data_IF_649561690209
#
_entry.id   IF_649561690209
#
_cell.length_a   1.000
_cell.length_b   1.000
_cell.length_c   1.000
_cell.angle_alpha   90.00
_cell.angle_beta   90.00
_cell.angle_gamma   90.00
#
_symmetry.space_group_name_H-M   'P 1'
#
loop_
_entity.id
_entity.type
_entity.pdbx_description
1 polymer ?
#
# COMPACT_ATOMS: atom_id res chain seq x y z
N UNK A 1 61.20 -54.48 -36.52
CA UNK A 1 60.18 -53.22 -37.42
C UNK A 1 59.07 -52.74 -36.30
N UNK A 2 59.49 -52.44 -35.43
CA UNK A 2 58.78 -51.70 -34.59
C UNK A 2 58.40 -50.31 -34.57
N UNK A 3 57.05 -50.23 -34.87
CA UNK A 3 57.06 -48.35 -35.12
C UNK A 3 56.11 -48.24 -34.08
N UNK A 4 56.97 -47.08 -33.22
CA UNK A 4 56.56 -46.32 -32.02
C UNK A 4 55.18 -45.46 -32.73
N UNK A 5 53.79 -45.54 -32.01
CA UNK A 5 53.07 -44.60 -31.89
C UNK A 5 53.28 -43.58 -31.13
N UNK A 6 53.84 -42.38 -31.39
CA UNK A 6 53.29 -40.71 -30.20
C UNK A 6 51.96 -40.66 -30.11
N UNK A 7 51.39 -40.84 -29.08
CA UNK A 7 50.14 -40.38 -28.73
C UNK A 7 50.61 -38.60 -28.32
N UNK A 8 49.86 -37.68 -29.22
CA UNK A 8 50.26 -36.58 -28.80
C UNK A 8 48.92 -36.24 -27.37
N UNK A 9 49.08 -35.46 -26.13
CA UNK A 9 47.90 -35.23 -25.86
C UNK A 9 47.68 -33.98 -25.61
N UNK A 10 46.39 -33.43 -26.27
CA UNK A 10 46.12 -32.22 -26.76
C UNK A 10 45.11 -31.81 -25.28
N UNK A 11 46.10 -30.67 -24.20
CA UNK A 11 45.34 -30.27 -23.58
C UNK A 11 43.99 -29.37 -23.45
N UNK A 12 42.92 -29.64 -23.40
CA UNK A 12 41.85 -28.54 -23.44
C UNK A 12 42.26 -28.01 -22.11
N UNK A 13 42.28 -26.44 -22.39
CA UNK A 13 42.53 -25.36 -21.36
C UNK A 13 41.02 -25.58 -21.26
N UNK A 14 40.21 -25.41 -20.46
CA UNK A 14 38.83 -24.49 -19.76
C UNK A 14 39.10 -23.69 -19.66
N UNK A 15 38.58 -22.41 -20.15
CA UNK A 15 38.22 -21.24 -20.02
C UNK A 15 36.57 -21.19 -19.01
N UNK A 16 36.38 -21.46 -18.19
CA UNK A 16 35.40 -20.72 -17.49
C UNK A 16 34.90 -19.20 -17.52
N UNK A 17 34.11 -18.75 -18.47
CA UNK A 17 33.60 -17.68 -18.82
C UNK A 17 32.50 -17.65 -17.59
N UNK A 18 33.40 -17.09 -16.64
CA UNK A 18 32.45 -16.26 -15.82
C UNK A 18 31.54 -15.21 -16.08
N UNK A 19 29.97 -15.85 -16.77
CA UNK A 19 29.09 -14.29 -17.14
C UNK A 19 28.50 -14.14 -15.49
N UNK A 20 29.34 -12.63 -15.80
CA UNK A 20 28.57 -11.62 -14.44
C UNK A 20 26.92 -11.38 -15.14
N UNK A 21 25.88 -12.40 -14.84
CA UNK A 21 24.74 -11.53 -14.59
C UNK A 21 24.72 -10.98 -14.20
N UNK A 22 24.71 -9.35 -14.24
CA UNK A 22 24.25 -8.26 -13.76
C UNK A 22 23.03 -8.44 -13.77
N UNK A 23 22.15 -8.39 -12.16
CA UNK A 23 20.80 -8.62 -12.62
C UNK A 23 20.07 -7.69 -13.48
N UNK A 24 19.47 -7.74 -14.76
CA UNK A 24 18.70 -7.23 -15.09
C UNK A 24 17.97 -6.31 -14.63
N UNK A 25 18.10 -5.02 -13.85
CA UNK A 25 17.69 -4.14 -13.49
C UNK A 25 16.22 -3.46 -14.39
N UNK A 26 15.11 -3.90 -14.36
CA UNK A 26 14.08 -2.99 -15.11
C UNK A 26 14.50 -1.66 -15.38
N UNK A 27 15.14 -1.62 -16.03
CA UNK A 27 15.06 0.35 -16.46
C UNK A 27 13.95 0.84 -16.81
N UNK A 28 13.16 1.43 -15.95
CA UNK A 28 12.24 2.75 -16.54
C UNK A 28 12.25 3.45 -16.85
N UNK A 29 11.58 3.90 -18.63
CA UNK A 29 11.84 5.04 -19.12
C UNK A 29 11.56 6.32 -18.84
N UNK A 30 11.18 6.04 -17.37
CA UNK A 30 10.73 7.38 -17.01
C UNK A 30 11.78 7.64 -15.68
N UNK A 31 12.65 8.98 -15.54
CA UNK A 31 13.70 9.25 -14.81
C UNK A 31 12.68 8.99 -13.32
N UNK A 32 13.48 8.33 -12.50
CA UNK A 32 13.46 7.78 -10.68
C UNK A 32 13.66 9.30 -9.96
N UNK A 33 13.83 9.32 -8.70
CA UNK A 33 13.68 10.34 -7.94
C UNK A 33 12.47 11.20 -8.37
N UNK A 34 12.95 12.37 -7.47
CA UNK A 34 11.94 13.91 -7.55
C UNK A 34 11.88 14.56 -9.17
N UNK A 35 10.87 14.22 -9.42
CA UNK A 35 10.62 14.62 -10.93
C UNK A 35 9.84 15.84 -10.62
N UNK A 36 8.85 16.12 -9.65
CA UNK A 36 8.32 17.67 -9.66
C UNK A 36 8.82 17.93 -8.51
N UNK A 37 8.45 19.71 -8.15
CA UNK A 37 8.75 19.80 -6.26
C UNK A 37 8.83 21.71 -6.90
N UNK A 38 7.50 22.32 -6.04
CA UNK A 38 7.29 23.28 -5.97
C UNK A 38 7.44 23.52 -4.77
N UNK A 39 8.28 24.13 -3.60
CA UNK A 39 8.59 24.22 -2.38
C UNK A 39 7.24 24.88 -1.46
N UNK A 40 7.05 26.18 -2.74
CA UNK A 40 6.24 27.36 -1.91
C UNK A 40 5.08 26.61 -1.84
N UNK A 41 4.17 25.91 -2.28
CA UNK A 41 2.87 24.71 -2.66
C UNK A 41 3.15 23.75 -1.84
N UNK A 42 3.94 22.83 -2.20
CA UNK A 42 3.83 21.53 -1.53
C UNK A 42 3.96 21.33 -0.06
N UNK A 43 3.68 20.54 0.46
CA UNK A 43 3.45 20.21 2.03
C UNK A 43 5.08 19.41 2.19
N UNK A 44 5.97 20.19 3.05
CA UNK A 44 7.61 19.78 3.37
C UNK A 44 7.41 18.61 4.62
N UNK A 45 7.61 17.67 3.94
CA UNK A 45 7.79 16.19 5.38
C UNK A 45 9.14 15.46 4.50
N UNK A 46 9.22 14.27 5.46
CA UNK A 46 9.52 13.07 4.97
C UNK A 46 9.40 12.21 4.66
N UNK A 47 9.52 10.74 3.75
CA UNK A 47 8.81 10.04 2.73
C UNK A 47 9.12 8.83 3.49
N UNK A 48 8.71 8.04 4.27
CA UNK A 48 8.94 6.71 4.54
C UNK A 48 8.59 5.93 3.62
N UNK A 49 9.39 5.35 2.73
CA UNK A 49 9.33 4.37 1.48
C UNK A 49 9.91 3.06 2.39
N UNK A 50 8.97 2.29 2.30
CA UNK A 50 8.86 0.42 2.08
C UNK A 50 8.82 -0.42 0.55
N UNK A 51 10.06 -0.61 -0.08
CA UNK A 51 9.83 -1.45 -1.75
C UNK A 51 8.91 -2.36 -1.34
N UNK A 52 8.30 -2.52 -2.62
CA UNK A 52 7.14 -3.87 -2.94
C UNK A 52 7.81 -4.61 -3.91
N UNK A 53 9.03 -5.65 -3.41
CA UNK A 53 9.44 -6.61 -4.31
C UNK A 53 9.11 -7.20 -5.55
N UNK A 54 7.61 -7.41 -5.52
CA UNK A 54 6.76 -7.91 -6.39
C UNK A 54 6.72 -7.31 -7.86
N UNK A 55 7.35 -7.76 -8.09
CA UNK A 55 6.89 -7.73 -10.16
C UNK A 55 6.18 -9.17 -10.28
N UNK A 56 4.70 -8.45 -9.71
CA UNK A 56 3.49 -9.08 -9.96
C UNK A 56 2.89 -10.30 -8.99
N UNK A 57 1.66 -10.61 -8.29
CA UNK A 57 1.30 -11.18 -7.55
C UNK A 57 1.60 -12.40 -7.92
N UNK A 58 2.45 -12.70 -8.75
CA UNK A 58 2.52 -14.43 -9.62
C UNK A 58 2.98 -15.24 -8.24
N UNK A 59 2.27 -16.52 -7.45
CA UNK A 59 3.09 -17.39 -6.79
C UNK A 59 4.75 -17.66 -7.18
N UNK A 60 4.93 -17.67 -8.53
CA UNK A 60 6.59 -18.19 -8.93
C UNK A 60 7.13 -17.09 -8.93
N UNK A 61 6.89 -15.92 -8.63
CA UNK A 61 7.64 -14.44 -8.30
C UNK A 61 7.90 -14.76 -6.97
N UNK A 62 6.72 -15.01 -5.73
CA UNK A 62 7.01 -14.80 -4.65
C UNK A 62 8.40 -16.11 -4.20
N UNK A 63 7.73 -17.12 -5.06
CA UNK A 63 8.90 -18.45 -4.88
C UNK A 63 10.14 -17.89 -5.18
N UNK A 64 10.75 -17.05 -5.84
CA UNK A 64 11.78 -17.17 -6.85
C UNK A 64 12.64 -15.71 -5.82
N UNK A 65 11.39 -14.84 -5.56
CA UNK A 65 12.41 -13.42 -4.20
C UNK A 65 12.76 -14.86 -3.24
N UNK A 66 11.89 -15.74 -2.08
CA UNK A 66 12.15 -16.19 -1.67
C UNK A 66 13.45 -16.93 -1.77
N UNK A 67 13.62 -17.71 -2.87
CA UNK A 67 14.86 -18.33 -3.53
C UNK A 67 16.19 -17.81 -3.28
N UNK A 68 15.95 -16.82 -4.37
CA UNK A 68 16.91 -15.90 -4.80
C UNK A 68 17.51 -14.72 -3.63
N UNK A 69 17.29 -15.45 -2.51
CA UNK A 69 17.32 -14.14 -1.20
C UNK A 69 17.17 -12.72 -1.52
N UNK A 70 15.66 -12.62 -1.37
CA UNK A 70 15.42 -11.17 -1.83
C UNK A 70 16.64 -10.36 -0.91
N UNK A 71 16.59 -9.51 -1.96
CA UNK A 71 18.12 -8.67 -1.26
C UNK A 71 17.22 -7.37 -0.09
N UNK A 72 17.52 -7.38 1.32
CA UNK A 72 16.88 -6.50 2.12
C UNK A 72 16.28 -5.63 1.14
N UNK A 73 14.87 -5.33 0.79
CA UNK A 73 14.60 -4.08 0.65
C UNK A 73 15.21 -3.06 1.96
N UNK A 74 15.74 -1.95 2.12
CA UNK A 74 15.32 -1.43 2.81
C UNK A 74 14.30 -0.57 3.14
N UNK A 75 13.65 -0.31 4.26
CA UNK A 75 12.88 0.87 4.59
C UNK A 75 13.20 1.83 4.71
N UNK A 76 13.48 3.15 3.99
CA UNK A 76 14.13 4.78 3.19
C UNK A 76 13.30 5.74 4.21
N UNK A 77 13.93 6.66 4.88
CA UNK A 77 12.97 7.87 4.83
C UNK A 77 13.94 8.75 3.96
N UNK A 78 13.23 9.13 3.08
CA UNK A 78 14.11 10.70 2.12
C UNK A 78 13.12 11.64 2.37
N UNK A 79 13.83 12.93 2.01
CA UNK A 79 13.40 14.25 1.73
C UNK A 79 12.98 14.11 0.46
N UNK A 80 12.23 15.69 0.52
CA UNK A 80 11.14 16.35 -0.45
C UNK A 80 12.23 16.05 -1.90
N UNK A 81 13.50 16.54 -1.91
CA UNK A 81 14.59 16.44 -3.20
C UNK A 81 14.82 14.71 -3.46
N UNK A 82 13.99 13.97 -2.71
CA UNK A 82 14.27 12.57 -2.74
C UNK A 82 15.68 12.13 -1.96
N UNK A 83 16.63 12.55 -1.55
CA UNK A 83 17.91 12.28 -0.77
C UNK A 83 17.55 11.70 0.58
N UNK A 84 18.30 10.21 0.56
CA UNK A 84 17.82 9.33 1.21
C UNK A 84 18.63 9.97 2.78
N UNK A 85 17.80 10.42 3.77
CA UNK A 85 17.35 10.50 5.36
C UNK A 85 18.30 9.18 6.23
N UNK A 86 17.69 8.72 5.78
CA UNK A 86 17.62 7.34 7.25
C UNK A 86 17.41 5.48 6.20
N UNK A 87 18.04 4.67 6.60
CA UNK A 87 17.50 3.22 6.55
C UNK A 87 17.53 2.33 7.15
N UNK A 88 16.77 1.92 7.58
CA UNK A 88 16.84 0.30 7.99
C UNK A 88 17.11 -0.79 7.65
N UNK A 89 18.17 -1.74 7.24
CA UNK A 89 17.85 -3.23 6.90
C UNK A 89 16.78 -3.83 7.64
N UNK A 90 16.13 -4.23 7.41
CA UNK A 90 14.59 -5.60 8.33
C UNK A 90 14.72 -7.00 7.31
N UNK A 91 14.43 -7.75 7.93
CA UNK A 91 14.24 -9.39 7.41
C UNK A 91 13.18 -8.83 6.30
N UNK A 92 14.29 -9.75 5.01
CA UNK A 92 13.17 -9.78 3.55
C UNK A 92 11.59 -10.44 3.82
N UNK A 93 10.96 -9.34 3.15
CA UNK A 93 9.49 -9.31 2.79
C UNK A 93 9.04 -8.84 1.48
N UNK A 94 8.41 -9.62 1.01
CA UNK A 94 7.65 -8.84 -0.35
C UNK A 94 6.44 -7.77 -0.04
N UNK A 95 5.74 -7.78 1.02
CA UNK A 95 5.05 -6.82 1.85
C UNK A 95 5.25 -6.10 2.84
N UNK A 96 6.60 -5.51 2.89
CA UNK A 96 6.99 -4.34 3.76
C UNK A 96 6.19 -3.40 4.62
N UNK A 97 4.90 -3.86 5.04
CA UNK A 97 4.11 -2.62 6.23
C UNK A 97 4.95 -2.54 7.44
N UNK A 98 5.65 -0.61 7.22
CA UNK A 98 5.61 -0.74 8.53
C UNK A 98 5.36 1.08 8.98
N UNK A 99 5.22 0.95 10.05
CA UNK A 99 5.11 2.19 10.79
C UNK A 99 6.48 2.82 11.58
N UNK A 100 6.51 4.00 11.56
CA UNK A 100 7.52 4.92 12.39
C UNK A 100 6.77 5.35 13.55
N UNK A 101 7.31 5.30 14.89
CA UNK A 101 6.79 5.44 16.12
C UNK A 101 7.97 6.98 16.52
N UNK A 102 6.77 7.89 17.02
CA UNK A 102 7.18 9.08 17.90
C UNK A 102 8.44 8.84 18.40
N UNK A 103 9.18 7.53 18.95
CA UNK A 103 10.19 7.21 19.65
C UNK A 103 11.10 6.95 18.42
N UNK A 104 10.79 7.12 16.94
CA UNK A 104 12.06 6.74 16.37
C UNK A 104 12.06 5.27 16.28
N UNK A 105 11.46 4.56 16.63
CA UNK A 105 11.59 2.89 16.38
C UNK A 105 10.83 2.69 15.12
N UNK A 106 10.89 1.97 14.10
CA UNK A 106 10.27 1.58 12.95
C UNK A 106 9.78 0.03 13.17
N UNK A 107 8.60 -0.17 13.78
CA UNK A 107 7.59 -1.03 13.76
C UNK A 107 7.01 -1.61 12.03
N UNK A 108 7.28 -3.14 11.79
CA UNK A 108 7.49 -3.51 10.97
C UNK A 108 7.17 -5.26 10.64
N UNK A 109 6.04 -5.26 9.81
CA UNK A 109 5.22 -6.80 9.60
C UNK A 109 6.05 -7.62 8.52
N UNK A 110 6.89 -8.44 9.06
CA UNK A 110 7.93 -9.14 8.52
C UNK A 110 7.78 -10.94 8.22
N UNK A 111 8.42 -11.87 7.34
CA UNK A 111 8.13 -12.66 7.07
C UNK A 111 7.95 -14.07 8.17
N UNK A 112 7.08 -14.60 7.79
CA UNK A 112 6.52 -15.54 8.82
C UNK A 112 5.84 -15.41 10.48
N UNK A 113 4.83 -14.54 9.72
CA UNK A 113 4.03 -13.36 10.41
C UNK A 113 4.43 -12.84 11.55
N UNK A 114 5.41 -12.70 11.41
CA UNK A 114 6.63 -12.20 12.75
C UNK A 114 6.14 -10.19 12.59
N UNK A 115 5.82 -9.55 13.96
CA UNK A 115 5.87 -8.54 13.53
C UNK A 115 7.12 -8.23 14.55
N UNK A 116 7.92 -6.90 14.06
CA UNK A 116 9.19 -6.62 14.69
C UNK A 116 9.37 -5.07 15.08
N UNK A 117 9.91 -4.51 16.08
CA UNK A 117 9.88 -3.09 16.11
C UNK A 117 11.72 -3.03 16.37
N UNK A 118 12.23 -1.81 15.26
CA UNK A 118 13.63 -2.12 15.00
C UNK A 118 14.09 -0.99 16.11
N UNK A 119 15.12 -0.45 16.87
CA UNK A 119 15.66 0.58 16.93
C UNK A 119 15.90 1.60 15.85
N UNK A 120 16.17 2.85 16.33
CA UNK A 120 16.78 3.81 15.27
C UNK A 120 17.59 3.32 14.52
N UNK A 121 18.79 2.64 15.36
CA UNK A 121 20.33 1.87 14.40
C UNK A 121 19.77 0.52 14.28
N UNK A 122 18.61 0.38 13.93
CA UNK A 122 18.10 -1.09 13.14
C UNK A 122 18.21 -2.27 14.11
N UNK A 123 18.67 -2.30 15.66
CA UNK A 123 18.23 -3.51 16.52
C UNK A 123 17.37 -3.54 16.61
N UNK A 124 16.94 -5.06 16.45
CA UNK A 124 15.60 -5.59 16.95
C UNK A 124 15.11 -5.56 18.28
N UNK A 125 14.51 -4.42 19.50
CA UNK A 125 13.76 -3.83 20.25
C UNK A 125 12.36 -4.79 20.79
N UNK A 126 11.91 -5.73 20.13
CA UNK A 126 10.78 -6.04 20.40
C UNK A 126 10.29 -6.86 18.72
N UNK A 127 9.59 -7.89 19.09
CA UNK A 127 8.86 -9.22 18.49
C UNK A 127 7.38 -9.91 18.99
N UNK A 128 6.64 -10.21 17.85
CA UNK A 128 5.48 -10.73 18.81
C UNK A 128 5.12 -11.43 17.15
N UNK A 129 5.04 -12.88 17.08
CA UNK A 129 4.82 -13.89 16.61
C UNK A 129 3.06 -14.79 16.55
N UNK A 130 2.93 -15.19 15.88
CA UNK A 130 1.49 -16.14 16.35
C UNK A 130 0.25 -15.60 15.46
N UNK A 131 0.09 -14.33 15.27
CA UNK A 131 -1.18 -13.68 14.47
C UNK A 131 -1.11 -14.21 12.81
N UNK A 132 -2.33 -14.44 12.11
CA UNK A 132 -2.41 -14.95 10.91
C UNK A 132 -1.55 -13.91 9.81
N UNK A 133 -1.76 -14.23 8.20
CA UNK A 133 -1.24 -13.52 7.40
C UNK A 133 -1.56 -11.95 8.29
N UNK A 134 -0.94 -10.97 8.42
CA UNK A 134 -1.22 -9.73 8.97
C UNK A 134 -0.90 -9.09 7.42
N UNK A 135 -1.99 -8.31 7.50
CA UNK A 135 -2.68 -7.89 5.99
C UNK A 135 -2.32 -6.25 6.22
N UNK A 136 -2.58 -4.90 7.24
CA UNK A 136 -2.33 -4.00 7.84
C UNK A 136 -2.48 -3.81 9.45
N UNK A 137 -1.45 -2.85 9.54
CA UNK A 137 -1.60 -2.66 10.93
C UNK A 137 -1.58 -1.34 11.23
N UNK A 138 -1.79 -0.65 12.11
CA UNK A 138 -1.99 0.70 12.89
C UNK A 138 -1.76 0.35 14.37
N UNK A 139 -0.65 1.78 14.91
CA UNK A 139 -0.47 1.88 16.10
C UNK A 139 -1.41 2.64 17.33
N UNK A 140 -2.36 2.44 18.03
CA UNK A 140 -3.16 2.70 18.86
C UNK A 140 -2.17 4.11 19.76
N UNK A 141 -3.00 4.65 19.90
CA UNK A 141 -2.57 6.16 21.51
C UNK A 141 -1.74 5.70 22.82
N UNK A 142 -2.37 4.20 22.63
CA UNK A 142 -1.99 3.73 24.18
C UNK A 142 -0.62 2.51 23.70
N UNK A 143 -0.24 3.12 22.57
CA UNK A 143 0.71 1.93 21.81
C UNK A 143 0.65 0.60 21.71
N UNK A 144 -0.41 0.33 21.54
CA UNK A 144 -1.17 -1.03 21.38
C UNK A 144 -0.92 -1.03 19.69
N UNK A 145 -0.82 -2.60 18.94
CA UNK A 145 -0.74 -2.55 17.51
C UNK A 145 -1.85 -3.50 17.55
N UNK A 146 -2.79 -2.33 16.67
CA UNK A 146 -3.88 -3.03 16.17
C UNK A 146 -3.52 -3.30 14.89
N UNK A 147 -4.22 -4.90 14.55
CA UNK A 147 -3.42 -5.92 13.14
C UNK A 147 -4.82 -6.56 13.26
N UNK A 148 -4.92 -6.47 11.29
CA UNK A 148 -5.68 -7.34 10.57
C UNK A 148 -4.88 -8.79 9.95
N UNK A 149 -5.43 -9.69 10.26
CA UNK A 149 -5.23 -10.87 10.17
C UNK A 149 -5.80 -11.97 9.23
N UNK A 150 -5.98 -12.85 8.40
CA UNK A 150 -6.57 -13.29 7.55
C UNK A 150 -6.33 -14.44 7.60
N UNK A 151 -7.13 -15.61 8.44
CA UNK A 151 -7.58 -16.92 9.27
C UNK A 151 -8.67 -17.69 8.80
N UNK A 152 -8.41 -19.01 9.04
CA UNK A 152 -9.74 -19.76 8.15
C UNK A 152 -11.34 -19.38 8.94
N UNK A 153 -12.02 -18.65 8.63
CA UNK A 153 -13.40 -19.11 9.28
C UNK A 153 -13.71 -20.34 9.46
N UNK A 154 -13.88 -20.54 11.06
CA UNK A 154 -14.30 -21.58 11.73
C UNK A 154 -15.38 -22.38 10.97
N UNK A 155 -15.45 -23.94 11.18
CA UNK A 155 -16.30 -25.01 10.13
C UNK A 155 -17.79 -24.55 10.58
N UNK A 156 -17.95 -24.71 11.51
CA UNK A 156 -19.44 -24.55 11.78
C UNK A 156 -19.95 -23.48 11.10
N UNK A 157 -19.17 -22.15 10.61
CA UNK A 157 -19.69 -21.16 9.89
C UNK A 157 -19.65 -21.13 8.27
N UNK A 158 -18.53 -21.88 8.26
CA UNK A 158 -17.94 -22.48 6.90
C UNK A 158 -19.07 -23.07 5.91
N UNK A 159 -19.89 -23.72 6.94
CA UNK A 159 -20.92 -24.11 6.28
C UNK A 159 -22.18 -23.49 6.25
N UNK A 160 -23.12 -22.38 6.57
CA UNK A 160 -23.41 -21.20 6.02
C UNK A 160 -23.30 -20.55 4.39
N UNK A 161 -21.77 -21.24 4.47
CA UNK A 161 -21.32 -20.38 2.74
C UNK A 161 -22.41 -21.20 2.19
N UNK A 162 -23.20 -20.38 0.74
CA UNK A 162 -24.09 -21.19 -0.03
C UNK A 162 -23.04 -20.97 -0.87
N UNK A 163 -23.58 -22.03 -2.16
CA UNK A 163 -22.58 -22.42 -3.26
C UNK A 163 -23.02 -21.19 -4.50
N UNK A 164 -22.65 -20.72 -5.34
CA UNK A 164 -23.21 -19.43 -6.09
C UNK A 164 -22.31 -19.71 -7.28
N UNK A 165 -22.83 -19.48 -8.09
CA UNK A 165 -21.96 -19.35 -9.77
C UNK A 165 -21.55 -17.72 -9.75
N UNK A 166 -20.28 -17.90 -10.11
CA UNK A 166 -20.11 -16.22 -10.36
C UNK A 166 -19.33 -16.40 -11.87
N UNK A 167 -20.06 -15.22 -12.32
CA UNK A 167 -19.83 -15.06 -13.94
C UNK A 167 -18.90 -14.22 -14.00
N UNK A 168 -17.23 -14.02 -13.88
CA UNK A 168 -16.36 -13.21 -13.68
C UNK A 168 -16.48 -12.45 -15.32
N UNK A 169 -15.60 -11.85 -15.62
CA UNK A 169 -15.49 -11.66 -17.46
C UNK A 169 -14.44 -12.52 -17.74
N UNK A 170 -13.75 -13.69 -17.22
CA UNK A 170 -12.72 -14.65 -17.57
C UNK A 170 -13.15 -15.57 -17.56
N UNK A 171 -14.45 -15.90 -17.03
CA UNK A 171 -15.65 -16.83 -17.04
C UNK A 171 -16.08 -17.78 -15.78
N UNK A 172 -17.34 -18.66 -15.86
CA UNK A 172 -18.24 -18.77 -14.78
C UNK A 172 -17.05 -19.63 -13.63
N UNK A 173 -17.04 -19.25 -12.67
CA UNK A 173 -16.39 -19.87 -11.13
C UNK A 173 -17.76 -19.98 -10.19
N UNK A 174 -17.52 -21.53 -9.91
CA UNK A 174 -18.26 -21.59 -8.45
C UNK A 174 -17.84 -20.92 -7.08
N UNK A 175 -18.20 -20.30 -6.22
CA UNK A 175 -17.78 -20.18 -5.27
C UNK A 175 -18.81 -20.96 -4.38
N UNK A 176 -18.65 -21.63 -3.06
CA UNK A 176 -19.03 -22.47 -1.80
C UNK A 176 -18.84 -22.83 -1.14
N UNK A 177 -19.55 -23.65 -0.14
CA UNK A 177 -18.93 -24.18 0.81
C UNK A 177 -18.12 -25.68 1.03
N UNK A 178 -17.98 -25.75 -0.06
CA UNK A 178 -16.72 -26.66 -0.58
C UNK A 178 -15.02 -26.08 -0.36
N UNK A 179 -15.15 -24.80 -0.25
CA UNK A 179 -13.83 -23.77 0.07
C UNK A 179 -13.64 -23.65 1.10
N UNK A 180 -12.56 -23.54 1.82
CA UNK A 180 -12.02 -22.80 3.25
C UNK A 180 -12.46 -21.46 2.80
N UNK A 181 -12.94 -20.92 3.03
CA UNK A 181 -12.74 -19.46 3.24
C UNK A 181 -11.99 -18.76 4.55
N UNK A 182 -11.55 -17.74 4.16
CA UNK A 182 -10.62 -16.77 4.59
C UNK A 182 -11.63 -15.85 5.27
N UNK A 183 -11.36 -16.08 7.11
CA UNK A 183 -11.97 -14.57 7.37
C UNK A 183 -11.36 -13.50 6.94
N UNK A 184 -11.94 -12.15 8.28
CA UNK A 184 -10.93 -10.87 8.52
C UNK A 184 -10.74 -10.70 10.32
N UNK A 185 -10.01 -10.80 10.61
CA UNK A 185 -9.92 -10.87 12.25
C UNK A 185 -8.87 -9.60 12.49
N UNK A 186 -9.63 -8.90 13.35
CA UNK A 186 -9.11 -7.72 14.12
C UNK A 186 -9.01 -7.96 15.82
N UNK A 187 -6.98 -8.14 15.69
CA UNK A 187 -6.60 -8.03 16.90
C UNK A 187 -5.80 -6.75 17.59
N UNK A 188 -5.82 -6.41 19.10
CA UNK A 188 -5.38 -5.34 19.18
C UNK A 188 -4.35 -6.23 20.37
N UNK A 189 -2.77 -6.25 20.33
CA UNK A 189 -2.14 -6.48 20.87
C UNK A 189 -1.22 -5.74 21.72
N UNK A 190 -0.99 -5.67 23.03
CA UNK A 190 -0.32 -4.76 23.65
C UNK A 190 1.51 -5.26 23.87
N UNK A 191 2.15 -4.96 24.34
CA UNK A 191 3.58 -4.83 24.31
C UNK A 191 3.99 -6.05 24.83
N UNK A 192 3.39 -6.26 25.59
CA UNK A 192 3.59 -7.86 26.24
C UNK A 192 3.34 -8.82 25.66
N UNK A 193 2.76 -8.70 24.41
CA UNK A 193 2.34 -9.51 23.46
C UNK A 193 1.48 -9.89 23.31
N UNK A 194 0.54 -9.38 24.59
CA UNK A 194 -0.93 -10.70 24.65
C UNK A 194 -2.02 -9.65 24.24
N UNK A 195 -3.15 -10.91 23.20
CA UNK A 195 -4.19 -10.07 22.93
C UNK A 195 -5.19 -9.71 23.63
N UNK A 196 -5.14 -8.25 23.69
CA UNK A 196 -6.06 -7.40 24.73
C UNK A 196 -7.46 -6.99 24.11
N UNK A 197 -7.64 -7.20 23.16
CA UNK A 197 -8.82 -6.91 21.90
C UNK A 197 -9.20 -7.65 20.82
N UNK A 198 -10.24 -8.43 20.26
CA UNK A 198 -10.09 -9.23 19.09
C UNK A 198 -11.77 -8.98 18.65
N UNK A 199 -11.86 -9.08 17.35
CA UNK A 199 -13.02 -9.33 16.65
C UNK A 199 -13.09 -10.07 15.39
N UNK A 200 -14.00 -10.50 14.84
CA UNK A 200 -14.05 -11.43 13.63
C UNK A 200 -15.02 -10.80 13.01
N UNK A 201 -14.98 -10.82 11.86
CA UNK A 201 -16.11 -10.34 10.92
C UNK A 201 -17.09 -11.47 10.40
N UNK A 202 -16.79 -12.95 10.66
CA UNK A 202 -18.00 -14.09 10.23
C UNK A 202 -19.00 -13.97 11.51
N UNK A 203 -18.80 -13.50 13.03
CA UNK A 203 -19.88 -13.05 13.98
C UNK A 203 -20.91 -11.60 13.85
N UNK A 204 -20.56 -10.98 12.38
CA UNK A 204 -21.03 -10.08 12.79
C UNK A 204 -21.74 -9.53 10.69
N UNK A 205 -21.14 -9.88 10.13
CA UNK A 205 -21.47 -9.98 8.44
C UNK A 205 -22.32 -11.58 8.35
N UNK A 206 -22.96 -10.99 7.14
CA UNK A 206 -23.66 -12.17 6.55
C UNK A 206 -22.09 -12.99 5.58
N UNK A 207 -22.00 -14.02 5.65
CA UNK A 207 -21.14 -14.93 5.04
C UNK A 207 -21.51 -15.06 3.47
N UNK A 208 -22.20 -14.68 3.17
CA UNK A 208 -22.92 -14.87 1.80
C UNK A 208 -22.98 -13.42 1.05
N UNK A 209 -22.29 -12.48 1.91
CA UNK A 209 -21.98 -11.30 1.10
C UNK A 209 -20.70 -11.22 0.27
N UNK A 210 -20.78 -11.23 -0.72
CA UNK A 210 -19.69 -10.78 -2.06
C UNK A 210 -20.12 -10.46 -2.86
N UNK A 211 -18.86 -10.10 -3.70
CA UNK A 211 -18.96 -9.80 -5.30
C UNK A 211 -18.26 -10.42 -6.34
N UNK A 212 -19.26 -10.46 -7.47
CA UNK A 212 -18.44 -10.96 -8.49
C UNK A 212 -16.63 -10.91 -8.94
N UNK A 213 -16.39 -10.27 -8.02
CA UNK A 213 -14.92 -10.28 -8.28
C UNK A 213 -14.25 -10.46 -7.17
N UNK A 214 -14.74 -11.13 -6.16
CA UNK A 214 -14.30 -11.75 -4.69
C UNK A 214 -13.10 -12.69 -5.39
N UNK A 215 -12.29 -13.32 -5.09
CA UNK A 215 -11.62 -14.73 -5.05
C UNK A 215 -11.89 -15.96 -4.73
N UNK A 216 -12.19 -16.69 -4.70
CA UNK A 216 -12.41 -18.04 -3.92
C UNK A 216 -11.41 -18.44 -3.04
N UNK A 217 -11.80 -18.51 -1.63
CA UNK A 217 -11.41 -18.48 -0.61
C UNK A 217 -11.03 -17.07 0.40
N UNK A 218 -11.18 -16.09 -0.08
CA UNK A 218 -11.03 -14.78 0.42
C UNK A 218 -12.25 -14.10 0.49
N UNK A 219 -13.08 -13.93 1.35
CA UNK A 219 -14.36 -13.51 1.46
C UNK A 219 -14.26 -12.01 1.75
N UNK A 220 -13.53 -11.47 2.44
CA UNK A 220 -13.46 -10.02 2.46
C UNK A 220 -12.53 -8.96 1.73
N UNK A 221 -11.20 -9.89 2.21
CA UNK A 221 -9.79 -9.45 2.09
C UNK A 221 -9.79 -8.03 2.71
N UNK A 222 -10.13 -7.77 4.28
CA UNK A 222 -9.94 -6.45 4.59
C UNK A 222 -8.72 -6.02 4.47
N UNK A 223 -8.59 -4.56 4.16
CA UNK A 223 -7.01 -4.48 3.69
C UNK A 223 -6.67 -3.28 4.59
N UNK A 224 -7.36 -2.27 4.97
CA UNK A 224 -7.10 -1.22 5.92
C UNK A 224 -7.79 -1.08 7.36
N UNK A 225 -7.16 -0.80 8.29
CA UNK A 225 -7.97 -0.53 9.32
C UNK A 225 -7.36 1.13 10.13
N UNK A 226 -8.31 1.78 10.56
CA UNK A 226 -7.65 3.40 11.23
C UNK A 226 -8.68 3.47 12.17
N UNK A 227 -7.81 3.86 13.90
CA UNK A 227 -8.87 4.16 14.52
C UNK A 227 -9.55 5.66 14.07
N UNK A 228 -10.69 6.18 14.40
CA UNK A 228 -11.32 7.04 14.30
C UNK A 228 -10.81 8.17 15.45
N UNK A 229 -10.24 9.52 14.11
CA UNK A 229 -9.71 10.27 15.42
C UNK A 229 -10.66 11.23 15.81
N UNK A 230 -10.33 11.91 17.07
CA UNK A 230 -11.48 13.04 16.92
C UNK A 230 -11.86 13.74 16.28
N UNK A 231 -13.19 14.14 15.87
CA UNK A 231 -14.05 14.75 14.71
C UNK A 231 -15.27 15.19 15.26
N UNK A 232 -15.16 16.19 14.28
CA UNK A 232 -17.37 16.93 14.54
C UNK A 232 -18.52 16.17 14.85
N UNK A 233 -18.28 15.25 14.22
CA UNK A 233 -19.72 14.53 14.26
C UNK A 233 -19.73 14.15 16.00
N UNK A 234 -18.73 13.23 16.51
CA UNK A 234 -18.76 12.96 17.93
C UNK A 234 -18.67 13.79 18.66
N UNK A 235 -18.26 15.34 18.50
CA UNK A 235 -18.79 16.93 19.28
C UNK A 235 -19.82 16.67 19.25
N UNK A 236 -20.84 16.87 17.89
CA UNK A 236 -22.35 16.94 17.88
C UNK A 236 -23.05 16.17 18.44
N UNK A 237 -22.60 14.99 19.02
CA UNK A 237 -23.28 13.72 19.72
C UNK A 237 -23.57 12.79 18.82
N UNK A 238 -22.95 12.03 17.83
CA UNK A 238 -22.84 11.06 16.62
C UNK A 238 -22.00 9.96 17.62
N UNK A 239 -22.21 9.10 18.44
CA UNK A 239 -21.77 8.28 19.08
C UNK A 239 -21.10 7.27 18.06
N UNK A 240 -21.53 7.02 17.01
CA UNK A 240 -21.42 6.06 15.71
C UNK A 240 -19.71 6.61 15.65
N UNK A 241 -19.24 7.92 15.75
CA UNK A 241 -17.83 8.35 15.01
C UNK A 241 -17.30 8.23 16.31
N UNK A 242 -17.50 8.03 17.55
CA UNK A 242 -16.25 8.09 18.48
C UNK A 242 -15.25 7.77 18.30
N UNK A 243 -13.96 8.62 19.29
CA UNK A 243 -12.69 8.29 18.97
C UNK A 243 -12.56 7.08 19.31
N UNK A 244 -11.32 6.41 18.20
CA UNK A 244 -11.13 4.87 18.76
C UNK A 244 -11.95 3.65 18.67
N UNK A 245 -13.13 4.12 17.33
CA UNK A 245 -13.81 3.61 17.26
C UNK A 245 -13.00 2.63 15.69
N UNK A 246 -13.21 2.10 15.47
CA UNK A 246 -12.57 0.75 14.48
C UNK A 246 -12.90 1.17 12.85
N UNK A 247 -12.84 1.94 11.91
CA UNK A 247 -12.86 2.18 10.70
C UNK A 247 -12.05 1.36 9.99
N UNK A 248 -13.19 0.33 9.29
CA UNK A 248 -12.55 -1.27 8.50
C UNK A 248 -12.92 -1.33 7.10
N UNK A 249 -11.89 -1.25 6.19
CA UNK A 249 -12.45 -1.55 4.44
C UNK A 249 -12.33 -2.95 3.99
N UNK A 250 -13.64 -3.38 3.86
CA UNK A 250 -13.90 -4.97 3.07
C UNK A 250 -13.55 -4.32 1.93
N UNK A 251 -12.62 -4.84 1.03
CA UNK A 251 -12.36 -4.48 -0.13
C UNK A 251 -13.06 -5.59 -0.98
N UNK A 252 -13.21 -6.93 -0.87
CA UNK A 252 -14.15 -7.49 -2.17
C UNK A 252 -15.41 -7.44 -1.81
N UNK A 253 -16.32 -7.06 -1.02
CA UNK A 253 -17.17 -6.44 -0.97
C UNK A 253 -18.09 -5.01 -1.24
N UNK A 254 -16.59 -3.87 -1.45
CA UNK A 254 -16.80 -2.47 -1.90
C UNK A 254 -17.04 -1.36 -0.64
N UNK A 255 -17.35 -2.30 0.58
CA UNK A 255 -17.75 -1.39 1.91
C UNK A 255 -16.76 -1.21 2.76
N UNK A 256 -17.21 0.25 3.47
CA UNK A 256 -16.36 0.42 4.48
C UNK A 256 -17.00 0.91 5.88
N UNK A 257 -16.92 0.11 7.12
CA UNK A 257 -17.48 -0.12 8.35
C UNK A 257 -16.69 0.64 8.96
N UNK A 258 -17.54 0.76 10.43
CA UNK A 258 -16.94 1.34 11.10
C UNK A 258 -17.52 0.28 12.85
N UNK A 259 -16.84 0.45 13.68
CA UNK A 259 -17.19 -0.85 14.46
C UNK A 259 -16.97 0.43 15.97
N UNK A 260 -17.95 -0.19 16.58
CA UNK A 260 -17.57 0.70 17.61
C UNK A 260 -17.06 -0.73 18.66
N UNK A 261 -15.92 0.10 19.24
CA UNK A 261 -14.77 -1.27 19.88
C UNK A 261 -15.23 -1.29 21.30
N UNK A 262 -16.39 -0.88 22.16
CA UNK A 262 -16.92 -1.33 23.09
C UNK A 262 -18.13 -2.59 23.17
N UNK A 263 -18.68 -2.26 22.18
CA UNK A 263 -19.80 -3.04 21.65
C UNK A 263 -19.42 -4.16 21.21
N UNK A 264 -18.29 -3.66 20.19
CA UNK A 264 -18.08 -4.81 19.23
C UNK A 264 -19.09 -4.93 17.99
N UNK A 265 -19.91 -3.91 17.93
CA UNK A 265 -21.07 -3.65 17.06
C UNK A 265 -20.63 -3.31 15.53
N UNK A 266 -21.10 -3.03 14.15
CA UNK A 266 -21.01 -2.75 13.03
C UNK A 266 -22.48 -1.47 13.64
N UNK A 267 -21.63 -0.05 14.12
CA UNK A 267 -22.55 1.11 13.71
C UNK A 267 -22.33 2.03 12.61
N UNK A 268 -21.84 1.97 11.68
CA UNK A 268 -21.83 2.17 10.13
C UNK A 268 -21.37 1.80 9.13
N UNK A 269 -22.00 2.07 8.40
CA UNK A 269 -21.37 1.15 6.80
C UNK A 269 -21.73 2.45 6.13
N UNK A 270 -20.75 2.67 5.06
CA UNK A 270 -20.75 3.34 3.23
C UNK A 270 -20.26 2.96 2.56
N UNK A 271 -20.48 3.32 0.91
CA UNK A 271 -20.16 2.93 0.04
C UNK A 271 -20.45 4.04 -0.99
N UNK A 272 -19.78 4.63 -2.37
CA UNK A 272 -19.91 5.80 -3.06
C UNK A 272 -20.40 4.94 -4.52
N UNK A 273 -21.25 5.82 -5.35
CA UNK A 273 -21.64 5.52 -6.58
C UNK A 273 -20.71 6.39 -7.85
N UNK A 274 -19.66 6.71 -7.23
CA UNK A 274 -19.09 7.38 -8.54
C UNK A 274 -18.71 7.06 -9.62
N UNK A 275 -18.86 7.21 -11.18
CA UNK A 275 -18.78 6.29 -11.62
C UNK A 275 -18.95 4.69 -12.23
N UNK A 276 -19.77 4.38 -11.73
CA UNK A 276 -19.99 2.87 -11.16
C UNK A 276 -19.90 2.15 -9.95
N UNK A 277 -19.45 2.98 -9.67
CA UNK A 277 -19.55 2.30 -7.57
C UNK A 277 -17.89 2.60 -6.92
N UNK A 278 -17.80 1.73 -5.95
CA UNK A 278 -16.49 1.76 -4.83
C UNK A 278 -15.96 0.47 -5.65
N UNK A 279 -14.90 0.34 -5.84
CA UNK A 279 -14.41 -1.03 -6.81
C UNK A 279 -12.51 -0.87 -6.16
N UNK A 280 -12.98 -1.76 -5.51
CA UNK A 280 -11.56 -2.70 -4.53
C UNK A 280 -10.92 -1.58 -3.81
N UNK A 281 -11.64 -0.64 -3.05
CA UNK A 281 -10.83 0.43 -2.75
C UNK A 281 -9.87 -0.40 -1.48
N UNK A 282 -8.93 1.00 -1.03
CA UNK A 282 -7.44 0.69 -0.01
C UNK A 282 -7.63 1.65 0.89
N UNK A 283 -7.21 1.68 1.85
CA UNK A 283 -6.74 2.90 2.91
C UNK A 283 -7.81 3.69 3.38
N UNK A 284 -9.06 3.62 3.50
CA UNK A 284 -10.22 4.47 3.88
C UNK A 284 -9.11 4.94 5.69
N UNK A 285 -9.92 6.15 5.35
CA UNK A 285 -9.47 6.87 6.92
C UNK A 285 -10.47 8.31 6.47
N UNK A 286 -10.67 8.74 8.21
CA UNK A 286 -11.43 9.92 8.50
C UNK A 286 -10.86 10.98 8.66
N UNK A 287 -10.44 12.09 8.12
CA UNK A 287 -9.71 13.32 7.86
C UNK A 287 -9.40 13.70 9.50
N UNK A 288 -8.44 14.11 10.07
CA UNK A 288 -8.41 14.36 11.10
C UNK A 288 -8.78 15.79 11.03
N UNK A 289 -9.20 15.93 12.49
CA UNK A 289 -9.70 17.36 13.19
C UNK A 289 -8.52 18.44 12.86
N UNK A 290 -8.58 19.77 12.27
CA UNK A 290 -7.96 20.99 11.88
C UNK A 290 -6.90 20.54 10.26
N UNK A 291 -7.56 19.52 9.87
CA UNK A 291 -7.35 19.00 8.50
C UNK A 291 -8.65 19.68 7.63
N UNK A 292 -8.20 20.21 6.00
CA UNK A 292 -9.53 20.64 5.49
C UNK A 292 -10.05 19.60 4.89
N UNK A 293 -11.68 19.59 5.10
CA UNK A 293 -12.44 18.43 5.04
C UNK A 293 -12.39 17.42 5.93
N UNK A 294 -12.02 17.85 7.54
CA UNK A 294 -11.77 17.31 8.61
C UNK A 294 -13.39 16.74 9.06
N UNK A 295 -13.58 15.36 9.84
CA UNK A 295 -14.32 14.37 9.67
C UNK A 295 -15.12 13.67 8.57
N UNK A 296 -14.58 14.00 7.42
CA UNK A 296 -15.35 13.76 5.86
C UNK A 296 -13.71 12.03 5.93
N UNK A 297 -14.91 11.22 5.29
CA UNK A 297 -13.80 9.82 5.02
C UNK A 297 -13.17 9.94 3.32
N UNK A 298 -11.49 10.04 3.53
CA UNK A 298 -11.33 9.79 2.18
C UNK A 298 -10.41 8.15 2.00
N UNK A 299 -10.58 7.52 0.67
CA UNK A 299 -10.58 6.44 0.36
C UNK A 299 -9.55 6.21 -0.92
N UNK A 300 -8.59 5.17 -1.57
CA UNK A 300 -8.21 5.16 -2.65
C UNK A 300 -8.83 4.03 -3.08
N UNK A 301 -9.65 4.40 -4.35
CA UNK A 301 -10.55 3.46 -5.14
C UNK A 301 -9.66 3.23 -6.26
N UNK A 302 -9.38 1.68 -5.99
CA UNK A 302 -8.64 1.18 -7.36
C UNK A 302 -8.97 1.21 -8.50
N UNK A 303 -10.31 1.20 -8.81
CA UNK A 303 -11.01 0.92 -9.74
C UNK A 303 -10.93 -0.88 -11.02
N UNK A 304 -10.39 -1.64 -10.02
CA UNK A 304 -10.50 -2.95 -10.56
C UNK A 304 -12.12 -3.26 -10.83
N UNK A 305 -11.72 -4.03 -12.17
CA UNK A 305 -12.63 -4.97 -12.57
C UNK A 305 -14.16 -5.23 -12.60
N UNK A 306 -14.84 -4.46 -11.19
CA UNK A 306 -16.31 -4.30 -10.83
C UNK A 306 -16.92 -3.39 -11.32
N UNK A 307 -16.08 -2.35 -12.12
CA UNK A 307 -17.08 -1.22 -12.06
C UNK A 307 -17.70 -1.09 -13.38
N UNK A 308 -17.80 0.00 -13.89
CA UNK A 308 -18.74 -0.45 -15.37
C UNK A 308 -17.48 0.11 -16.32
N UNK A 309 -17.60 -1.24 -17.67
CA UNK A 309 -16.37 -0.67 -18.75
C UNK A 309 -15.85 0.67 -18.88
N UNK A 310 -16.62 1.56 -19.15
CA UNK A 310 -16.28 2.61 -19.48
C UNK A 310 -15.35 3.55 -18.34
N UNK A 311 -14.93 2.76 -16.96
CA UNK A 311 -14.31 3.37 -15.92
C UNK A 311 -13.47 2.10 -15.44
N UNK A 312 -13.01 0.99 -15.82
CA UNK A 312 -12.79 -0.08 -15.73
C UNK A 312 -10.94 0.26 -15.80
N UNK A 313 -10.05 0.02 -14.37
CA UNK A 313 -8.64 0.34 -14.83
C UNK A 313 -8.40 2.08 -14.45
N UNK A 314 -9.50 3.04 -13.99
CA UNK A 314 -9.40 4.03 -13.25
C UNK A 314 -9.25 4.07 -11.64
N UNK A 315 -8.27 4.35 -11.43
CA UNK A 315 -8.47 4.83 -9.87
C UNK A 315 -8.60 6.25 -9.42
N UNK A 316 -9.24 6.37 -8.52
CA UNK A 316 -10.11 7.68 -7.63
C UNK A 316 -9.73 7.74 -6.26
N UNK A 317 -9.27 8.71 -5.95
CA UNK A 317 -9.58 9.48 -4.88
C UNK A 317 -10.26 9.70 -4.60
N UNK A 318 -11.12 9.12 -3.41
CA UNK A 318 -12.57 9.76 -3.23
C UNK A 318 -12.50 10.51 -1.75
N UNK A 319 -13.20 11.68 -1.34
CA UNK A 319 -13.69 11.93 -0.04
C UNK A 319 -15.38 12.32 0.30
N UNK A 320 -15.63 11.66 0.75
CA UNK A 320 -17.14 11.78 1.29
C UNK A 320 -17.63 12.21 2.57
N UNK A 321 -18.15 12.36 2.66
CA UNK A 321 -19.02 12.75 3.72
C UNK A 321 -20.21 11.97 4.60
N UNK A 322 -20.02 10.91 5.99
CA UNK A 322 -20.16 10.01 6.09
C UNK A 322 -21.58 10.03 6.70
N UNK A 323 -21.89 11.38 6.87
CA UNK A 323 -23.69 11.16 6.87
C UNK A 323 -24.64 11.28 5.64
N UNK A 324 -24.29 12.04 4.74
CA UNK A 324 -25.30 11.85 3.60
C UNK A 324 -24.43 10.79 2.73
N UNK A 325 -23.60 10.62 2.97
CA UNK A 325 -22.68 9.34 1.60
C UNK A 325 -22.09 10.42 0.53
N UNK A 326 -22.59 11.46 0.25
CA UNK A 326 -22.27 12.50 -0.65
C UNK A 326 -20.73 12.90 -1.15
N UNK A 327 -20.20 13.33 -2.15
CA UNK A 327 -18.99 12.92 -2.37
C UNK A 327 -18.28 14.34 -2.75
N UNK A 328 -17.20 14.90 -1.78
CA UNK A 328 -17.50 16.09 -1.47
C UNK A 328 -15.93 16.67 -2.50
N UNK A 329 -14.96 15.52 -2.42
CA UNK A 329 -13.61 15.89 -3.51
C UNK A 329 -13.63 14.45 -4.18
N UNK A 330 -12.83 14.68 -5.61
CA UNK A 330 -12.52 13.66 -6.26
C UNK A 330 -11.31 14.00 -6.78
N UNK A 331 -9.78 13.39 -6.84
CA UNK A 331 -9.30 13.39 -7.89
C UNK A 331 -9.10 12.19 -8.79
N UNK A 332 -8.86 12.72 -9.79
CA UNK A 332 -8.77 11.26 -11.11
C UNK A 332 -7.94 12.13 -11.96
N UNK A 333 -7.96 11.11 -13.29
CA UNK A 333 -7.34 11.95 -14.62
C UNK A 333 -8.02 12.05 -15.43
N UNK A 334 -8.39 12.80 -15.99
CA UNK A 334 -9.50 13.33 -17.18
C UNK A 334 -8.96 12.52 -18.79
N UNK A 335 -10.17 12.38 -19.68
CA UNK A 335 -9.48 11.64 -21.00
C UNK A 335 -8.40 10.59 -21.11
N UNK A 336 -7.68 10.21 -21.64
CA UNK A 336 -6.78 9.02 -22.25
C UNK A 336 -5.90 9.20 -21.15
N UNK A 337 -5.82 10.57 -20.60
CA UNK A 337 -4.93 10.51 -19.36
C UNK A 337 -4.86 9.74 -18.35
N UNK A 338 -6.24 8.90 -18.37
CA UNK A 338 -6.69 7.66 -17.14
C UNK A 338 -5.56 6.58 -16.80
N UNK A 339 -4.81 6.37 -17.98
CA UNK A 339 -3.85 5.64 -17.82
C UNK A 339 -2.48 5.93 -17.16
N UNK A 340 -2.41 7.20 -16.70
CA UNK A 340 -1.90 7.59 -16.14
C UNK A 340 -1.70 7.73 -14.49
N UNK A 341 -3.39 7.61 -13.69
CA UNK A 341 -3.54 7.40 -12.68
C UNK A 341 -4.05 6.12 -12.68
N UNK A 342 -3.40 4.83 -12.23
CA UNK A 342 -4.17 3.72 -12.11
C UNK A 342 -3.01 2.72 -10.71
N UNK A 343 -3.40 2.56 -9.62
CA UNK A 343 -2.93 1.20 -9.00
C UNK A 343 -3.87 0.46 -8.86
N UNK A 344 -3.48 -0.76 -9.26
CA UNK A 344 -4.45 -1.80 -9.72
C UNK A 344 -5.03 -2.47 -8.27
N UNK A 345 -3.58 -2.60 -7.35
CA UNK A 345 -3.85 -3.02 -5.83
C UNK A 345 -2.96 -1.81 -4.92
N UNK A 346 -3.04 -1.60 -3.66
CA UNK A 346 -2.50 -1.03 -2.51
C UNK A 346 -2.77 0.08 -3.08
N UNK A 347 -1.94 1.37 -2.63
CA UNK A 347 -2.32 2.84 -2.60
C UNK A 347 -2.28 3.13 -1.22
N UNK A 348 -2.14 4.59 -1.73
CA UNK A 348 -2.30 5.31 0.15
C UNK A 348 -2.60 6.90 -0.63
N UNK A 349 -3.45 7.23 0.56
CA UNK A 349 -3.45 8.78 0.44
C UNK A 349 -3.78 9.46 1.81
N UNK A 350 -3.73 10.80 1.90
CA UNK A 350 -3.52 11.78 3.04
C UNK A 350 -3.65 12.83 3.02
N UNK A 351 -4.49 13.64 3.96
CA UNK A 351 -4.81 14.91 3.54
C UNK A 351 -3.72 15.54 4.17
N UNK A 352 -3.07 16.64 4.06
CA UNK A 352 -2.10 17.22 4.65
C UNK A 352 -2.53 18.60 5.28
N UNK A 353 -1.79 19.20 6.12
CA UNK A 353 -2.40 20.48 6.75
C UNK A 353 -2.66 21.56 5.93
N UNK A 354 -1.84 21.55 4.49
CA UNK A 354 -1.53 22.54 3.72
C UNK A 354 -2.82 22.82 2.71
N UNK A 355 -3.65 21.39 3.00
CA UNK A 355 -4.97 21.26 2.03
C UNK A 355 -4.47 20.87 0.79
N UNK A 356 -3.61 20.14 0.72
CA UNK A 356 -3.12 19.29 -0.35
C UNK A 356 -3.57 17.92 0.36
N UNK A 357 -3.63 16.36 -1.04
CA UNK A 357 -3.37 15.11 -0.98
C UNK A 357 -2.27 14.78 -0.82
N UNK A 358 -1.85 14.18 -0.47
CA UNK A 358 -0.10 13.06 -0.50
C UNK A 358 -1.80 11.64 -1.24
N UNK A 359 -0.52 11.21 -2.28
CA UNK A 359 -1.21 9.68 -3.14
C UNK A 359 -0.09 8.69 -3.05
N UNK A 360 0.01 7.66 -3.13
CA UNK A 360 1.24 6.84 -3.70
C UNK A 360 0.14 5.73 -4.52
N UNK A 361 0.89 5.92 -6.22
CA UNK A 361 0.33 4.32 -6.63
C UNK A 361 1.63 3.43 -6.40
N UNK A 362 0.83 2.65 -5.35
CA UNK A 362 1.85 1.51 -5.01
C UNK A 362 2.94 0.51 -5.81
N UNK A 363 1.69 0.57 -7.16
CA UNK A 363 1.97 -0.74 -7.80
C UNK A 363 3.38 -0.07 -8.47
N UNK A 364 3.10 1.20 -9.22
CA UNK A 364 4.21 1.96 -9.74
C UNK A 364 5.33 2.18 -9.38
N UNK A 365 5.39 2.54 -8.08
CA UNK A 365 6.11 3.40 -7.19
C UNK A 365 6.01 5.19 -7.33
N UNK A 366 4.96 5.40 -7.90
CA UNK A 366 4.61 6.84 -7.90
C UNK A 366 3.90 7.54 -7.00
N UNK A 367 4.90 8.05 -6.19
CA UNK A 367 4.41 9.05 -5.14
C UNK A 367 3.98 10.72 -5.71
N UNK A 368 3.24 11.10 -5.30
CA UNK A 368 2.54 12.61 -5.46
C UNK A 368 1.88 13.35 -4.36
N UNK A 369 2.19 14.78 -4.37
CA UNK A 369 1.24 15.70 -4.05
C UNK A 369 0.16 16.12 -4.91
N UNK A 370 -1.10 16.52 -4.66
CA UNK A 370 -1.92 17.41 -5.29
C UNK A 370 -2.82 18.28 -4.50
N UNK A 371 -2.52 19.88 -5.34
CA UNK A 371 -3.65 20.63 -4.60
C UNK A 371 -4.79 20.31 -4.79
N UNK A 372 -6.00 21.07 -3.85
CA UNK A 372 -7.39 20.60 -4.26
C UNK A 372 -7.95 20.69 -5.41
N UNK A 373 -7.57 21.65 -6.35
CA UNK A 373 -7.86 21.72 -7.71
C UNK A 373 -7.21 20.46 -8.98
N UNK A 374 -6.26 19.59 -8.57
CA UNK A 374 -5.75 18.25 -9.24
C UNK A 374 -4.80 18.73 -9.35
N UNK A 375 -3.92 19.96 -8.96
CA UNK A 375 -2.41 20.33 -9.93
C UNK A 375 -1.48 19.36 -9.12
N UNK A 376 -0.31 18.87 -9.46
CA UNK A 376 0.38 17.97 -9.06
C UNK A 376 1.64 19.15 -8.53
N UNK A 377 2.23 18.72 -7.43
CA UNK A 377 3.31 20.35 -6.58
C UNK A 377 4.27 19.51 -6.29
N UNK A 378 4.39 18.31 -5.82
CA UNK A 378 5.37 17.23 -6.01
C UNK A 378 5.14 16.11 -6.46
N UNK A 379 5.82 15.14 -7.41
CA UNK A 379 6.01 14.32 -7.58
C UNK A 379 7.23 13.47 -7.37
N UNK A 380 7.26 11.78 -7.02
CA UNK A 380 8.67 11.44 -6.70
C UNK A 380 8.37 9.83 -7.13
N UNK A 381 9.12 9.52 -7.96
CA UNK A 381 9.01 8.18 -8.84
C UNK A 381 10.49 7.08 -8.41
N UNK A 382 9.97 6.25 -7.33
CA UNK A 382 10.13 4.79 -7.37
C UNK A 382 11.01 3.73 -7.83
N UNK A 383 11.83 3.47 -8.13
CA UNK A 383 11.99 2.40 -8.73
C UNK A 383 11.41 1.13 -9.26
N UNK A 384 10.70 0.83 -8.12
CA UNK A 384 9.98 -0.24 -8.21
C UNK A 384 8.85 0.04 -7.33
N UNK A 385 7.67 -0.83 -7.26
CA UNK A 385 6.55 -0.43 -6.05
C UNK A 385 6.83 -0.22 -5.07
N UNK A 386 5.79 0.21 -4.32
CA UNK A 386 6.07 0.98 -3.07
C UNK A 386 4.57 0.32 -1.95
N UNK A 387 5.05 -0.07 -0.72
CA UNK A 387 3.83 -0.51 0.03
C UNK A 387 3.50 0.24 0.85
N UNK A 388 2.53 1.31 0.73
CA UNK A 388 1.87 2.15 1.99
C UNK A 388 2.95 2.83 1.91
N UNK A 389 3.81 4.00 1.51
CA UNK A 389 4.87 5.04 1.73
C UNK A 389 3.80 6.13 2.62
N UNK A 390 4.11 6.25 4.21
CA UNK A 390 3.72 7.39 5.21
C UNK A 390 4.74 8.62 4.30
N UNK A 391 3.79 9.88 4.68
CA UNK A 391 3.88 11.11 5.17
C UNK A 391 4.79 11.51 6.78
N UNK A 392 5.54 11.50 6.93
CA UNK A 392 6.40 11.59 8.49
C UNK A 392 6.55 13.48 8.59
N UNK A 393 6.08 14.23 9.72
CA UNK A 393 6.47 15.05 9.83
C UNK A 393 8.26 15.59 9.82
N UNK A 394 8.66 16.66 9.68
CA UNK A 394 10.51 16.97 9.84
C UNK A 394 10.76 16.75 11.23
N UNK A 395 9.74 17.44 11.96
CA UNK A 395 9.82 17.11 13.86
C UNK A 395 9.50 15.74 14.49
N UNK A 396 8.84 14.66 13.70
CA UNK A 396 8.25 13.35 14.27
C UNK A 396 8.81 13.09 15.72
N UNK A 397 9.99 12.49 15.44
CA UNK A 397 11.04 11.74 16.10
C UNK A 397 12.09 12.84 16.94
N UNK A 398 12.58 12.17 18.00
CA UNK A 398 14.08 13.29 18.49
C UNK A 398 15.23 13.15 17.69
N UNK A 399 15.08 12.11 17.06
CA UNK A 399 16.35 11.94 15.77
C UNK A 399 16.07 12.86 14.75
N UNK A 400 15.14 13.03 14.69
CA UNK A 400 14.92 13.68 13.06
C UNK A 400 14.63 15.25 13.64
N UNK A 401 14.54 15.48 14.63
CA UNK A 401 14.52 16.68 15.29
C UNK A 401 16.35 17.30 15.29
N UNK A 402 16.91 16.59 15.76
CA UNK A 402 18.59 16.57 15.62
C UNK A 402 19.18 16.61 14.25
N UNK A 403 18.19 16.66 13.17
CA UNK A 403 18.86 16.70 11.67
C UNK A 403 19.05 18.07 11.53
N UNK A 404 19.65 18.60 10.72
CA UNK A 404 19.67 19.77 10.10
C UNK A 404 18.15 19.42 9.12
N UNK A 405 17.51 20.68 9.17
CA UNK A 405 16.29 20.77 7.71
C UNK A 405 16.99 21.00 6.83
N UNK A 406 15.95 20.09 5.98
CA UNK A 406 16.34 19.67 4.07
C UNK A 406 16.41 21.14 3.39
N UNK A 407 17.37 21.39 2.61
CA UNK A 407 17.32 22.27 1.68
C UNK A 407 15.97 21.97 0.66
N UNK A 408 14.99 22.85 0.20
CA UNK A 408 14.07 22.12 0.06
C UNK A 408 14.45 23.25 -2.04
N UNK A 409 14.81 22.20 -2.82
CA UNK A 409 15.04 23.10 -4.11
C UNK A 409 13.92 22.98 -4.76
N UNK A 410 13.46 23.27 -6.09
CA UNK A 410 12.43 23.17 -6.91
C UNK A 410 12.99 22.75 -8.19
N UNK A 411 11.97 21.49 -8.60
CA UNK A 411 12.51 20.54 -9.45
C UNK A 411 10.99 20.42 -10.51
N UNK A 412 11.51 20.90 -11.76
CA UNK A 412 10.71 20.72 -12.94
C UNK A 412 10.25 19.57 -13.48
N UNK A 413 9.57 19.25 -14.19
CA UNK A 413 9.31 18.16 -14.92
C UNK A 413 10.24 17.94 -16.06
N UNK A 414 10.50 16.87 -16.34
CA UNK A 414 12.03 16.83 -17.50
C UNK A 414 11.14 17.22 -18.62
N UNK A 415 12.02 17.92 -20.01
CA UNK A 415 10.94 17.92 -20.98
C UNK A 415 11.50 16.50 -21.50
N UNK A 416 10.35 16.26 -22.13
CA UNK A 416 9.75 14.39 -23.41
C UNK A 416 10.75 14.66 -24.08
N UNK A 417 11.44 15.51 -24.55
CA UNK A 417 12.88 15.24 -25.64
C UNK A 417 13.98 14.86 -25.30
N UNK A 418 14.31 15.64 -23.60
CA UNK A 418 15.66 15.58 -23.29
C UNK A 418 15.76 13.83 -22.64
N UNK A 419 15.45 13.17 -21.79
CA UNK A 419 15.42 11.67 -21.61
C UNK A 419 14.41 10.62 -22.87
N UNK A 420 13.76 11.20 -23.99
CA UNK A 420 13.83 10.28 -24.56
C UNK A 420 14.71 10.09 -25.82
N UNK A 421 15.07 8.88 -25.84
CA UNK A 421 16.45 8.40 -26.67
C UNK A 421 16.99 9.07 -27.89
N UNK A 422 18.48 9.68 -27.48
CA UNK A 422 19.27 10.45 -28.21
C UNK A 422 18.35 11.63 -29.00
N UNK A 423 18.13 12.62 -28.37
CA UNK A 423 17.45 13.59 -29.19
C UNK A 423 18.23 14.39 -30.60
N UNK A 424 19.77 14.57 -29.78
CA UNK A 424 20.48 14.41 -31.32
C UNK A 424 20.65 13.85 -32.63
N UNK A 425 20.37 12.50 -33.10
CA UNK A 425 19.93 11.73 -34.07
C UNK A 425 18.57 12.07 -34.89
N UNK A 426 17.75 12.67 -34.11
CA UNK A 426 16.38 13.41 -34.13
C UNK A 426 16.45 14.77 -34.82
N UNK A 427 17.86 15.74 -34.20
CA UNK A 427 17.72 17.03 -34.75
C UNK A 427 18.99 17.01 -35.72
N UNK A 428 19.39 15.95 -36.08
CA UNK A 428 20.67 16.00 -37.26
C UNK A 428 19.75 15.23 -38.51
N UNK A 429 18.88 14.46 -38.20
CA UNK A 429 17.95 14.25 -39.34
C UNK A 429 16.82 15.02 -39.51
N UNK A 430 16.35 15.83 -39.26
CA UNK A 430 15.58 16.83 -39.46
C UNK A 430 13.91 16.00 -39.12
N UNK A 431 13.77 14.83 -38.59
CA UNK A 431 12.76 13.90 -38.61
C UNK A 431 12.07 14.10 -37.54
N UNK A 432 10.61 14.66 -37.35
CA UNK A 432 9.88 14.98 -36.08
C UNK A 432 8.60 14.53 -36.91
#
# INVERSE_FOLDING_TARGET
MTIMKQTRSISAGLLALAALTQPAFAQTVFPTGTTIYTPAEAHSSYILISDHTAVGNHPSARVRAEAEGASPGDIRLIDMNGNVVHTWEVAPFFNKRCRLLPSGNLVYVGPNKTIYEYDWDGNVVWTHEGIGSVNDMRILPNNNRLLIAHEPIPEEYQRQVRDVEIAPWWGPRLRGSGETQLGADLYEVNLDGEVVWEWHAHNHLDLNLFSPATPEGDWLHVNSVAPLPENKWYDAGDERFRPGNILLNARNINTVYVIDKETKRIVWEGTHNYKGGMAHAHEAEMIEKGLPGAGNIILFDNGLFTRHRAHTGQTFIVELDPITLEIVWVYETEGYANIKFFSKTMGTQKRLPNGNTYIAEDNTGRLFQVKPDGEIVWEYVNRGGTTRPSVIPYDFTPQLRALPRPEELTVTPPNNLEWRIAPDIHREKGEY
#
